data_IF_258949895281
#
_entry.id   IF_258949895281
#
_cell.length_a   1.000
_cell.length_b   1.000
_cell.length_c   1.000
_cell.angle_alpha   90.00
_cell.angle_beta   90.00
_cell.angle_gamma   90.00
#
_symmetry.space_group_name_H-M   'P 1'
#
loop_
_entity.id
_entity.type
_entity.pdbx_description
1 polymer ?
#
# COMPACT_ATOMS: atom_id res chain seq x y z
N UNK A 1 -9.61 -4.26 4.62
CA UNK A 1 -9.06 -2.88 4.31
C UNK A 1 -7.37 -3.64 3.18
N UNK A 2 -6.80 -3.72 4.03
CA UNK A 2 -5.27 -3.91 2.39
C UNK A 2 -5.66 -4.61 1.41
N UNK A 3 -6.31 -5.94 1.63
CA UNK A 3 -6.48 -6.94 0.28
C UNK A 3 -7.74 -6.03 -0.72
N UNK A 4 -8.48 -5.60 -0.36
CA UNK A 4 -9.48 -4.99 -1.00
C UNK A 4 -9.58 -3.52 -2.01
N UNK A 5 -8.43 -2.44 -0.73
CA UNK A 5 -8.02 -1.18 -1.68
C UNK A 5 -6.58 -1.69 -2.22
N UNK A 6 -5.88 -2.82 -2.30
CA UNK A 6 -5.02 -3.17 -3.21
C UNK A 6 -5.94 -3.64 -4.48
N UNK A 7 -6.59 -4.41 -4.67
CA UNK A 7 -7.60 -4.86 -5.72
C UNK A 7 -8.11 -3.90 -6.30
N UNK A 8 -8.28 -2.90 -6.00
CA UNK A 8 -9.09 -1.50 -6.70
C UNK A 8 -8.38 -0.51 -7.24
N UNK A 9 -7.22 -0.06 -6.06
CA UNK A 9 -6.02 1.15 -6.57
C UNK A 9 -5.24 0.52 -7.46
N UNK A 10 -5.06 -0.68 -7.78
CA UNK A 10 -4.05 -1.45 -8.69
C UNK A 10 -4.24 -0.67 -10.00
N UNK A 11 -4.97 -0.68 -10.41
CA UNK A 11 -5.86 -0.27 -12.10
C UNK A 11 -5.25 1.35 -12.18
N UNK A 12 -5.85 2.24 -10.87
CA UNK A 12 -5.88 3.57 -10.86
C UNK A 12 -3.77 3.87 -10.84
N UNK A 13 -2.88 3.26 -9.93
CA UNK A 13 -1.87 3.38 -9.75
C UNK A 13 -1.16 2.99 -11.28
N UNK A 14 -1.40 1.94 -11.81
CA UNK A 14 -0.97 1.62 -13.23
C UNK A 14 -1.10 2.70 -14.50
N UNK A 15 -1.93 3.03 -14.24
CA UNK A 15 -2.54 3.87 -15.38
C UNK A 15 -1.67 5.58 -15.26
N UNK A 16 -1.74 5.74 -13.84
CA UNK A 16 -0.93 6.98 -14.12
C UNK A 16 0.63 6.48 -14.04
N UNK A 17 0.99 5.58 -13.44
CA UNK A 17 2.71 5.52 -13.71
C UNK A 17 3.00 4.99 -15.27
N UNK A 18 2.26 4.24 -15.71
CA UNK A 18 1.91 4.24 -17.51
C UNK A 18 2.46 5.44 -18.12
N UNK A 19 1.59 6.53 -17.60
CA UNK A 19 1.52 7.70 -18.45
C UNK A 19 2.24 8.40 -18.14
N UNK A 20 3.17 8.83 -16.76
CA UNK A 20 3.93 9.53 -16.27
C UNK A 20 5.59 9.30 -17.05
N UNK A 21 5.58 8.04 -16.83
CA UNK A 21 6.77 7.48 -17.46
C UNK A 21 7.93 8.05 -16.86
N UNK A 22 8.26 8.75 -15.48
CA UNK A 22 9.11 9.35 -15.27
C UNK A 22 9.26 9.20 -13.60
N UNK A 23 10.93 9.13 -13.34
CA UNK A 23 10.92 9.38 -11.81
C UNK A 23 9.94 10.42 -10.91
N UNK A 24 9.52 9.85 -10.17
CA UNK A 24 8.86 10.52 -8.91
C UNK A 24 7.17 9.50 -9.17
N UNK A 25 6.97 8.90 -10.10
CA UNK A 25 5.60 8.93 -10.33
C UNK A 25 4.82 8.12 -8.70
N UNK A 26 5.92 6.95 -8.37
CA UNK A 26 5.52 5.97 -7.08
C UNK A 26 5.80 7.06 -6.07
N UNK A 27 6.63 7.75 -6.11
CA UNK A 27 6.75 8.89 -4.45
C UNK A 27 5.41 9.76 -4.06
N UNK A 28 5.35 10.34 -5.72
CA UNK A 28 4.24 10.93 -5.22
C UNK A 28 2.88 10.37 -4.33
N UNK A 29 2.58 9.33 -5.06
CA UNK A 29 1.63 8.60 -4.55
C UNK A 29 2.09 7.92 -2.88
N UNK A 30 3.51 7.51 -2.71
CA UNK A 30 3.65 7.33 -1.47
C UNK A 30 3.69 8.42 -0.61
N UNK A 31 4.03 9.69 -1.03
CA UNK A 31 4.19 10.81 -0.09
C UNK A 31 2.45 11.34 0.60
N UNK A 32 1.25 10.94 0.27
CA UNK A 32 -0.12 10.95 0.25
C UNK A 32 0.18 9.72 1.70
N UNK A 33 0.56 8.50 1.09
CA UNK A 33 0.55 7.24 2.32
C UNK A 33 1.41 7.89 3.48
N UNK A 34 2.47 8.61 3.49
CA UNK A 34 3.43 9.10 4.02
C UNK A 34 2.95 10.30 5.34
N UNK A 35 2.01 11.01 4.63
CA UNK A 35 1.25 12.15 5.10
C UNK A 35 0.24 11.20 6.39
N UNK A 36 -0.59 10.30 5.96
CA UNK A 36 -1.66 9.86 6.89
C UNK A 36 -0.67 9.11 7.70
N UNK A 37 0.73 8.41 7.48
CA UNK A 37 1.66 7.93 8.51
C UNK A 37 2.29 8.56 9.38
N UNK A 38 2.20 9.57 9.13
CA UNK A 38 2.72 10.92 10.29
C UNK A 38 1.76 10.69 11.31
N UNK A 39 0.45 10.53 11.43
CA UNK A 39 -0.39 10.65 12.25
C UNK A 39 -0.17 9.40 13.47
N UNK A 40 0.41 8.98 12.93
CA UNK A 40 0.36 7.39 13.52
C UNK A 40 1.59 6.82 14.44
N UNK A 41 2.78 6.95 13.55
CA UNK A 41 3.96 6.99 14.83
C UNK A 41 5.10 7.43 13.62
N UNK A 42 6.28 7.43 13.80
CA UNK A 42 7.82 7.80 13.23
C UNK A 42 7.92 6.45 12.63
N UNK A 43 8.22 5.43 13.00
CA UNK A 43 7.89 4.35 12.30
C UNK A 43 7.18 3.81 11.08
N UNK A 44 6.10 4.49 11.07
CA UNK A 44 5.16 4.04 10.25
C UNK A 44 5.51 4.96 9.08
N UNK A 45 6.56 6.19 9.37
CA UNK A 45 6.91 7.42 8.25
C UNK A 45 8.14 6.46 7.61
N UNK A 46 8.81 6.26 8.13
CA UNK A 46 10.05 5.77 7.49
C UNK A 46 9.70 4.05 6.86
N UNK A 47 8.90 3.05 7.27
CA UNK A 47 8.41 2.50 6.55
C UNK A 47 7.32 2.57 5.30
N UNK A 48 6.95 3.78 5.28
CA UNK A 48 5.85 4.14 4.23
C UNK A 48 7.21 4.66 3.14
N UNK A 49 8.02 5.65 3.62
CA UNK A 49 9.22 5.76 2.79
C UNK A 49 9.42 5.06 2.12
N UNK A 50 10.14 4.08 3.06
CA UNK A 50 10.57 2.49 2.38
C UNK A 50 10.09 2.04 1.37
N UNK A 51 8.97 1.63 1.88
CA UNK A 51 8.22 1.02 0.58
C UNK A 51 8.03 1.70 -0.87
N UNK A 52 7.86 3.47 -0.36
CA UNK A 52 7.49 3.99 -2.16
C UNK A 52 9.31 3.88 -2.65
N UNK A 53 10.14 4.12 -2.02
CA UNK A 53 11.20 4.24 -2.46
C UNK A 53 11.53 2.94 -3.54
N UNK A 54 11.29 1.80 -2.37
CA UNK A 54 11.59 -0.10 -3.15
C UNK A 54 10.29 -0.15 -4.21
N UNK A 55 9.39 0.85 -4.44
CA UNK A 55 8.12 0.91 -5.63
C UNK A 55 8.99 1.60 -6.80
N UNK A 56 9.63 3.16 -6.24
CA UNK A 56 9.95 3.82 -7.58
C UNK A 56 11.55 3.06 -7.82
N UNK A 57 12.12 2.58 -6.65
CA UNK A 57 13.73 1.82 -7.58
C UNK A 57 12.98 0.69 -8.64
N UNK A 58 11.94 -0.03 -8.46
CA UNK A 58 11.47 -1.14 -9.12
C UNK A 58 11.43 -0.61 -10.70
N UNK A 59 10.40 0.69 -10.42
CA UNK A 59 9.87 0.97 -11.62
C UNK A 59 11.34 1.62 -12.54
N UNK A 60 12.71 2.26 -11.99
CA UNK A 60 14.27 2.74 -12.32
C UNK A 60 14.60 1.82 -13.38
N UNK A 61 14.42 0.44 -12.78
CA UNK A 61 15.10 -0.52 -12.73
C UNK A 61 14.31 -1.38 -14.47
N UNK A 62 13.29 -1.30 -14.19
CA UNK A 62 12.54 -0.91 -15.35
C UNK A 62 12.68 -0.19 -16.35
N UNK A 63 13.61 0.44 -16.36
CA UNK A 63 13.21 1.76 -17.42
C UNK A 63 12.12 2.55 -17.81
N UNK A 64 11.16 2.48 -16.67
CA UNK A 64 9.64 3.36 -17.33
C UNK A 64 9.29 2.33 -18.25
N UNK A 65 9.43 1.40 -18.75
CA UNK A 65 8.98 0.50 -20.02
C UNK A 65 8.33 -0.85 -19.71
N UNK A 66 8.66 -1.71 -18.46
CA UNK A 66 8.78 -2.74 -18.58
C UNK A 66 7.32 -3.47 -17.93
N UNK A 67 6.16 -3.80 -18.44
CA UNK A 67 5.11 -4.47 -17.59
C UNK A 67 5.24 -4.76 -16.43
N UNK A 68 6.23 -6.01 -15.82
CA UNK A 68 6.35 -6.61 -15.36
C UNK A 68 6.67 -6.05 -14.16
N UNK A 69 8.14 -5.16 -14.06
CA UNK A 69 8.54 -4.15 -13.42
C UNK A 69 7.26 -3.35 -12.84
N UNK A 70 6.56 -3.10 -13.63
CA UNK A 70 5.45 -1.42 -12.88
C UNK A 70 4.06 -2.67 -12.44
N UNK A 71 4.06 -4.40 -12.49
CA UNK A 71 3.25 -4.51 -11.55
C UNK A 71 3.80 -5.10 -10.08
N UNK A 72 5.87 -5.54 -10.27
CA UNK A 72 6.12 -5.58 -9.30
C UNK A 72 6.00 -4.34 -8.57
N UNK A 73 6.47 -2.77 -8.88
CA UNK A 73 6.19 -1.99 -7.92
C UNK A 73 5.12 -1.62 -7.55
N UNK A 74 3.63 -2.37 -7.82
CA UNK A 74 2.61 -1.80 -7.43
C UNK A 74 2.50 -2.91 -6.38
N UNK A 75 3.36 -3.93 -6.26
CA UNK A 75 2.82 -5.28 -5.12
C UNK A 75 3.82 -4.21 -3.83
N UNK A 76 4.79 -3.85 -3.79
CA UNK A 76 5.70 -3.15 -2.79
C UNK A 76 4.89 -1.78 -2.96
N UNK A 77 4.48 -1.16 -3.35
CA UNK A 77 3.70 -0.47 -3.11
C UNK A 77 2.14 -0.49 -2.16
N UNK A 78 1.98 -1.27 -2.32
CA UNK A 78 1.05 -1.88 -1.49
C UNK A 78 0.97 -1.60 -0.04
N UNK A 79 1.69 -2.34 0.19
CA UNK A 79 3.01 -2.36 1.37
C UNK A 79 2.44 -0.89 2.03
N UNK A 80 2.19 -0.04 1.69
CA UNK A 80 2.30 1.42 2.00
C UNK A 80 0.88 0.82 2.87
N UNK A 81 -0.05 0.28 2.94
CA UNK A 81 -1.56 0.50 3.26
C UNK A 81 -1.27 -0.14 4.88
N UNK A 82 -0.16 -1.04 5.23
CA UNK A 82 0.41 -1.72 6.25
C UNK A 82 1.09 -0.56 7.28
N UNK A 83 1.50 0.40 7.01
CA UNK A 83 2.47 1.46 7.41
C UNK A 83 1.33 2.03 8.70
N UNK A 84 0.31 2.44 8.30
CA UNK A 84 -0.13 3.00 9.85
C UNK A 84 -0.45 1.97 11.07
N UNK A 85 -0.63 0.86 10.90
CA UNK A 85 -1.07 -0.36 11.91
C UNK A 85 0.40 -0.72 12.23
N UNK A 86 1.72 -0.40 11.62
CA UNK A 86 2.84 -0.06 12.13
C UNK A 86 2.87 -0.20 13.88
N UNK A 87 2.38 0.39 14.10
CA UNK A 87 1.91 0.51 15.68
C UNK A 87 1.86 -0.03 16.34
N UNK A 88 0.59 -1.02 15.94
CA UNK A 88 0.79 -2.20 16.29
C UNK A 88 1.63 -3.23 16.98
N UNK A 89 3.18 -2.75 16.48
CA UNK A 89 4.58 -3.58 16.97
C UNK A 89 5.25 -2.97 17.81
N UNK A 90 5.17 -1.47 17.87
CA UNK A 90 6.01 -0.57 18.53
C UNK A 90 5.05 0.36 19.79
N UNK A 91 3.81 0.71 19.54
CA UNK A 91 3.42 1.09 20.96
C UNK A 91 2.20 0.59 20.53
N UNK A 92 1.46 -0.56 21.63
CA UNK A 92 0.35 -1.05 21.49
C UNK A 92 -0.84 -0.11 21.90
N UNK A 93 -0.54 0.02 23.63
CA UNK A 93 -1.12 1.09 24.26
C UNK A 93 -1.84 2.60 23.30
N UNK A 94 -0.86 3.32 22.89
CA UNK A 94 -1.01 4.10 21.62
C UNK A 94 -2.14 3.85 20.79
N UNK A 95 -2.04 2.47 20.28
CA UNK A 95 -2.50 1.99 19.13
C UNK A 95 -4.63 2.00 19.22
N UNK A 96 -4.69 0.94 20.75
CA UNK A 96 -5.42 0.90 21.46
C UNK A 96 -6.74 2.57 21.80
N UNK A 97 -5.31 3.31 21.86
CA UNK A 97 -6.26 4.72 22.48
C UNK A 97 -7.01 5.01 21.43
N UNK A 98 -6.08 5.12 20.11
CA UNK A 98 -6.30 5.82 18.66
C UNK A 98 -7.46 4.39 18.36
N UNK A 99 -7.50 3.38 18.30
CA UNK A 99 -8.94 2.60 17.81
C UNK A 99 -10.42 3.28 18.85
N UNK A 100 -10.17 3.33 19.92
CA UNK A 100 -11.42 3.68 20.93
C UNK A 100 -11.53 5.43 20.32
N UNK A 101 -10.68 6.36 20.44
CA UNK A 101 -10.85 7.17 19.58
C UNK A 101 -11.83 7.52 18.45
N UNK A 102 -11.11 6.34 17.23
CA UNK A 102 -11.71 6.60 16.16
C UNK A 102 -12.62 5.48 15.89
N UNK A 103 -12.91 4.78 16.41
CA UNK A 103 -13.85 3.37 16.12
C UNK A 103 -14.33 2.91 17.28
N UNK A 104 -14.73 3.45 18.41
CA UNK A 104 -14.99 3.44 19.71
C UNK A 104 -14.74 2.17 20.49
N UNK A 105 -14.72 2.08 21.68
CA UNK A 105 -14.65 1.02 22.80
C UNK A 105 -14.75 -0.32 22.39
N UNK A 106 -15.34 -0.84 21.88
CA UNK A 106 -16.27 -2.23 21.61
C UNK A 106 -15.11 -2.53 20.35
N UNK A 107 -14.48 -1.66 19.38
CA UNK A 107 -14.12 -1.84 18.50
C UNK A 107 -12.28 -1.71 18.95
N UNK A 108 -12.14 -1.01 20.03
CA UNK A 108 -11.05 -1.02 20.50
C UNK A 108 -10.84 -2.35 21.47
N UNK A 109 -11.68 -2.91 21.89
CA UNK A 109 -11.57 -4.41 22.83
C UNK A 109 -11.71 -5.38 21.77
N UNK A 110 -12.15 -5.68 20.92
CA UNK A 110 -12.11 -6.66 20.18
C UNK A 110 -10.93 -6.26 19.37
N UNK A 111 -10.62 -5.69 18.79
CA UNK A 111 -8.62 -5.52 18.49
C UNK A 111 -7.62 -6.03 19.60
N UNK A 112 -8.42 -5.50 20.84
CA UNK A 112 -7.12 -5.83 21.62
C UNK A 112 -7.21 -7.17 21.94
N UNK A 113 -8.15 -8.51 21.61
CA UNK A 113 -8.18 -9.56 21.36
C UNK A 113 -7.56 -10.36 20.80
N UNK A 114 -7.35 -9.60 19.45
CA UNK A 114 -7.14 -9.91 18.41
C UNK A 114 -5.45 -9.66 18.27
N UNK A 115 -5.18 -8.27 18.49
CA UNK A 115 -3.80 -7.87 18.47
C UNK A 115 -2.97 -8.50 19.61
N UNK A 116 -3.10 -9.02 20.74
CA UNK A 116 -2.61 -9.16 21.89
C UNK A 116 -0.93 -10.00 21.37
N UNK A 117 -0.77 -10.69 20.34
CA UNK A 117 0.53 -11.09 20.18
C UNK A 117 1.50 -10.77 18.82
N UNK A 118 1.13 -9.40 18.54
CA UNK A 118 1.73 -9.00 17.49
C UNK A 118 1.32 -9.76 16.38
N UNK A 119 1.09 -11.07 16.17
CA UNK A 119 1.27 -11.55 14.68
C UNK A 119 0.38 -11.28 13.87
N UNK A 120 -1.11 -10.42 14.28
CA UNK A 120 -1.93 -9.79 13.11
C UNK A 120 -1.27 -8.87 12.40
N UNK A 121 -0.27 -8.27 12.62
CA UNK A 121 0.43 -7.31 11.68
C UNK A 121 1.02 -8.32 10.78
N UNK A 122 1.58 -9.07 10.61
CA UNK A 122 2.44 -10.23 9.95
C UNK A 122 1.27 -10.50 8.69
N UNK A 123 -0.14 -10.90 9.58
CA UNK A 123 -1.56 -11.45 8.96
C UNK A 123 -1.85 -10.06 8.06
N UNK A 124 -1.34 -8.79 8.14
CA UNK A 124 -2.10 -7.30 7.38
C UNK A 124 -1.13 -7.51 6.25
N UNK A 125 0.11 -7.63 6.75
CA UNK A 125 1.59 -7.75 5.67
C UNK A 125 1.37 -8.47 4.51
N UNK A 126 0.61 -9.75 4.71
CA UNK A 126 0.63 -10.91 3.48
C UNK A 126 -0.99 -10.35 3.26
N UNK A 127 -1.90 -10.25 3.73
CA UNK A 127 -3.12 -9.61 3.03
C UNK A 127 -2.58 -8.36 2.42
N UNK A 128 -1.86 -7.60 2.88
CA UNK A 128 -1.07 -6.65 1.76
C UNK A 128 -0.12 -6.50 0.39
N UNK A 129 0.59 -7.69 0.42
CA UNK A 129 1.07 -8.72 -0.78
C UNK A 129 0.16 -8.96 -1.49
N UNK A 130 -0.71 -9.96 -1.11
CA UNK A 130 -1.57 -10.60 -1.26
C UNK A 130 -2.47 -9.83 -2.43
N UNK A 131 -2.96 -8.62 -1.79
CA UNK A 131 -4.41 -7.52 -2.51
C UNK A 131 -3.18 -6.73 -3.43
N UNK A 132 -2.29 -6.81 -3.20
CA UNK A 132 -0.69 -5.93 -4.04
C UNK A 132 -1.03 -7.13 -5.70
N UNK A 133 -0.68 -8.42 -5.20
CA UNK A 133 -0.56 -9.52 -6.39
C UNK A 133 -2.47 -9.57 -7.57
N UNK A 134 -3.12 -9.40 -6.55
CA UNK A 134 -4.29 -10.04 -7.72
C UNK A 134 -4.48 -8.36 -8.11
N UNK A 135 -4.19 -7.26 -7.51
CA UNK A 135 -4.27 -5.76 -8.34
C UNK A 135 -3.81 -5.53 -8.93
N UNK A 136 -2.42 -6.02 -9.51
CA UNK A 136 -1.67 -6.48 -10.64
C UNK A 136 -2.13 -6.76 -11.55
N UNK A 137 -2.80 -8.46 -11.01
CA UNK A 137 -3.20 -9.17 -12.22
C UNK A 137 -4.50 -8.79 -12.99
N UNK A 138 -5.40 -8.00 -11.93
CA UNK A 138 -6.83 -7.20 -12.74
C UNK A 138 -5.99 -6.20 -13.42
N UNK A 139 -5.33 -5.35 -12.74
CA UNK A 139 -4.92 -4.37 -13.60
C UNK A 139 -4.05 -4.31 -14.92
N UNK A 140 -3.50 -5.37 -15.18
CA UNK A 140 -2.85 -5.34 -16.02
C UNK A 140 -3.79 -6.07 -17.36
N UNK A 141 -4.72 -6.75 -17.15
CA UNK A 141 -6.25 -7.38 -17.56
C UNK A 141 -6.82 -6.11 -18.38
N UNK A 142 -7.38 -5.32 -17.49
CA UNK A 142 -8.20 -4.17 -17.56
C UNK A 142 -7.46 -2.97 -18.34
N UNK A 143 -5.91 -2.97 -18.04
CA UNK A 143 -5.09 -2.02 -18.68
C UNK A 143 -5.03 -2.33 -20.39
N UNK A 144 -5.05 -3.69 -20.46
CA UNK A 144 -4.96 -4.09 -21.79
C UNK A 144 -5.94 -4.53 -22.85
N UNK A 145 -7.13 -4.69 -21.65
CA UNK A 145 -8.48 -4.84 -22.66
C UNK A 145 -9.32 -3.41 -22.98
N UNK A 146 -9.35 -2.70 -21.97
CA UNK A 146 -9.54 -0.90 -22.11
C UNK A 146 -8.99 -0.02 -22.59
N UNK A 147 -7.69 0.14 -21.63
CA UNK A 147 -6.86 1.38 -22.60
C UNK A 147 -6.00 1.65 -23.29
N UNK A 148 -5.25 0.18 -23.57
CA UNK A 148 -4.50 0.14 -24.68
C UNK A 148 -5.76 0.29 -25.93
N UNK A 149 -6.73 -0.64 -26.26
CA UNK A 149 -7.76 -0.40 -27.13
C UNK A 149 -8.40 0.68 -27.35
N UNK A 150 -8.11 1.77 -26.31
CA UNK A 150 -8.66 3.24 -26.43
C UNK A 150 -7.32 4.34 -26.80
N UNK A 151 -5.97 3.66 -26.86
CA UNK A 151 -5.18 4.73 -27.21
C UNK A 151 -4.32 5.27 -26.03
N UNK A 152 -5.12 5.18 -24.96
CA UNK A 152 -4.98 5.85 -23.65
C UNK A 152 -3.05 5.80 -22.99
N UNK A 153 -2.86 4.87 -23.16
CA UNK A 153 -1.56 4.40 -23.01
C UNK A 153 -0.92 3.43 -23.83
#
# INVERSE_FOLDING_TARGET
APLTVGLICGTVYMLCVLKVHKFGAALIFGAFFTLIACTQSLYAVIFSLAAALIAELTLFLGKYQSRKMYLLSFVFFNLNISAPTLILLTDYDKFIALTEKYNGAASAQSFAKLAFNGKIWFAILGCAIAGGIGGALIAKNLVKKHFEKAGVV
#
